data_IF_448853952316
#
_entry.id   IF_448853952316
#
_cell.length_a   1.000
_cell.length_b   1.000
_cell.length_c   1.000
_cell.angle_alpha   90.00
_cell.angle_beta   90.00
_cell.angle_gamma   90.00
#
_symmetry.space_group_name_H-M   'P 1'
#
loop_
_entity.id
_entity.type
_entity.pdbx_description
1 polymer ?
#
# COMPACT_ATOMS: atom_id res chain seq x y z
N UNK A 1 8.88 24.96 -4.49
CA UNK A 1 9.14 23.77 -3.62
C UNK A 1 8.01 22.38 -4.53
N UNK A 2 8.17 21.53 -5.25
CA UNK A 2 7.43 20.51 -5.47
C UNK A 2 7.10 19.90 -4.17
N UNK A 3 6.10 20.12 -3.64
CA UNK A 3 5.18 19.30 -2.24
C UNK A 3 4.70 17.70 -2.84
N UNK A 4 5.09 16.65 -1.82
CA UNK A 4 4.45 15.55 -2.23
C UNK A 4 2.71 15.46 -1.43
N UNK A 5 2.69 14.82 -2.16
CA UNK A 5 0.55 14.42 -1.99
C UNK A 5 0.29 13.11 -1.40
N UNK A 6 -0.22 13.46 -0.22
CA UNK A 6 -0.60 11.99 0.34
C UNK A 6 -2.05 11.84 0.41
N UNK A 7 -2.61 10.82 0.07
CA UNK A 7 -4.25 10.58 0.61
C UNK A 7 -4.45 9.45 0.61
N UNK A 8 -5.46 9.01 1.38
CA UNK A 8 -6.21 7.67 0.85
C UNK A 8 -7.84 7.98 0.28
N UNK A 9 -8.06 6.92 -0.58
CA UNK A 9 -9.10 7.18 -1.11
C UNK A 9 -10.19 5.62 -1.06
N UNK A 10 -11.12 5.50 -0.66
CA UNK A 10 -12.13 4.67 -0.61
C UNK A 10 -12.14 4.09 -1.72
N UNK A 11 -11.82 2.80 -1.77
CA UNK A 11 -11.86 1.29 -3.31
C UNK A 11 -13.35 0.85 -2.76
N UNK A 12 -13.66 0.32 -1.81
CA UNK A 12 -14.71 -0.21 -1.28
C UNK A 12 -15.00 -1.74 -1.83
N UNK A 13 -13.73 -2.28 -2.01
CA UNK A 13 -12.68 -3.53 -2.27
C UNK A 13 -13.40 -4.38 -0.84
N UNK A 14 -14.23 -5.85 -0.91
CA UNK A 14 -14.33 -6.65 -0.07
C UNK A 14 -13.03 -6.70 1.33
N UNK A 15 -11.89 -7.05 0.45
CA UNK A 15 -10.87 -7.35 1.66
C UNK A 15 -10.25 -5.92 1.57
N UNK A 16 -10.11 -4.84 0.43
CA UNK A 16 -9.35 -3.70 0.61
C UNK A 16 -10.09 -2.46 0.41
N UNK A 17 -10.58 -2.15 1.57
CA UNK A 17 -11.71 -1.40 1.21
C UNK A 17 -11.05 0.22 1.31
N UNK A 18 -10.05 0.44 1.20
CA UNK A 18 -9.29 1.84 0.74
C UNK A 18 -8.19 1.67 0.00
N UNK A 19 -7.45 2.47 -0.34
CA UNK A 19 -5.66 2.75 -1.13
C UNK A 19 -5.44 3.77 -0.91
N UNK A 20 -4.10 3.82 -0.42
CA UNK A 20 -3.17 4.90 0.17
C UNK A 20 -2.55 5.06 -0.91
N UNK A 21 -2.61 6.51 -1.55
CA UNK A 21 -2.28 6.95 -2.67
C UNK A 21 -1.25 8.12 -2.48
N UNK A 22 0.20 7.96 -2.76
CA UNK A 22 1.45 8.89 -2.66
C UNK A 22 2.16 9.65 -4.11
N UNK A 23 1.89 10.30 -3.65
CA UNK A 23 2.61 11.68 -5.53
C UNK A 23 3.65 12.01 -4.86
N UNK A 24 4.83 11.61 -5.43
CA UNK A 24 5.98 12.59 -5.60
C UNK A 24 6.57 13.78 -6.15
N UNK A 25 6.70 14.93 -5.59
CA UNK A 25 6.36 15.93 -6.54
C UNK A 25 7.22 16.63 -7.00
N UNK A 26 8.50 15.65 -6.85
CA UNK A 26 10.13 15.32 -8.08
C UNK A 26 9.89 14.87 -8.98
N UNK A 27 10.32 13.42 -8.99
CA UNK A 27 9.62 12.49 -9.92
C UNK A 27 8.20 13.04 -10.52
N UNK A 28 7.01 13.42 -10.17
CA UNK A 28 6.15 13.35 -10.74
C UNK A 28 4.97 11.81 -10.34
N UNK A 29 5.97 10.95 -10.38
CA UNK A 29 5.38 9.61 -10.13
C UNK A 29 4.25 9.15 -8.95
N UNK A 30 3.79 8.71 -8.98
CA UNK A 30 2.36 8.24 -8.14
C UNK A 30 2.58 6.53 -7.71
N UNK A 31 2.74 6.41 -6.58
CA UNK A 31 2.36 5.07 -5.91
C UNK A 31 0.96 4.63 -5.21
N UNK A 32 0.20 3.79 -5.33
CA UNK A 32 -1.24 3.64 -5.36
C UNK A 32 -0.65 1.68 -4.02
N UNK A 33 -1.41 2.02 -2.95
CA UNK A 33 -1.15 0.87 -2.01
C UNK A 33 -2.45 0.31 -1.57
N UNK A 34 -2.91 -0.91 -1.48
CA UNK A 34 -4.04 -0.91 -0.78
C UNK A 34 -3.81 -1.13 0.70
N UNK A 35 -5.47 -0.87 1.25
CA UNK A 35 -5.14 -0.95 2.95
C UNK A 35 -6.00 -2.41 2.74
N UNK A 36 -5.67 -3.40 3.21
CA UNK A 36 -6.22 -4.96 3.44
C UNK A 36 -7.16 -4.67 5.10
N UNK A 37 -8.44 -4.97 5.05
CA UNK A 37 -8.83 -5.52 6.05
C UNK A 37 -8.98 -7.32 6.21
N UNK A 38 -8.34 -8.08 6.66
CA UNK A 38 -8.54 -9.14 6.52
C UNK A 38 -9.73 -9.81 7.32
N UNK A 39 -10.41 -9.18 8.25
CA UNK A 39 -11.52 -8.80 9.60
C UNK A 39 -12.52 -7.62 9.24
N UNK A 40 -13.38 -7.87 8.19
CA UNK A 40 -14.03 -6.55 8.38
C UNK A 40 -15.22 -6.54 9.20
N UNK A 41 -15.26 -7.30 10.06
CA UNK A 41 -16.16 -7.35 11.51
C UNK A 41 -15.59 -7.20 12.58
N UNK A 42 -13.70 -6.50 12.35
CA UNK A 42 -13.23 -6.27 12.96
C UNK A 42 -12.60 -4.50 12.60
N UNK A 43 -12.30 -3.80 13.62
CA UNK A 43 -12.66 -2.31 12.89
C UNK A 43 -10.79 -2.28 13.37
N UNK A 44 -10.31 -2.73 14.54
CA UNK A 44 -8.51 -2.08 14.70
C UNK A 44 -8.03 -3.00 14.12
N UNK A 45 -7.90 -3.73 13.16
CA UNK A 45 -6.66 -4.62 12.37
C UNK A 45 -7.08 -3.97 10.84
N UNK A 46 -6.19 -2.53 10.56
CA UNK A 46 -6.19 -2.19 8.79
C UNK A 46 -4.44 -2.34 8.57
N UNK A 47 -4.24 -2.58 7.29
CA UNK A 47 -2.92 -3.25 7.09
C UNK A 47 -2.72 -2.34 5.76
N UNK A 48 -1.88 -2.04 5.34
CA UNK A 48 -0.58 -1.87 3.99
C UNK A 48 -0.54 -3.18 3.68
N UNK A 49 -1.03 -3.34 2.49
CA UNK A 49 -0.56 -4.29 1.22
C UNK A 49 -0.18 -4.27 0.45
N UNK A 50 1.37 -4.16 -0.10
CA UNK A 50 1.60 -3.96 -1.41
C UNK A 50 1.14 -4.40 -2.06
N UNK A 51 0.79 -5.76 -1.99
CA UNK A 51 0.31 -6.73 -2.72
C UNK A 51 -1.70 -6.93 -2.39
N UNK A 52 -2.82 -7.45 -3.59
CA UNK A 52 -3.65 -7.63 -3.18
C UNK A 52 -3.67 -9.65 -2.57
N UNK A 53 -3.93 -9.69 -1.41
CA UNK A 53 -3.91 -11.09 -1.32
C UNK A 53 -4.92 -11.90 -1.74
N UNK A 54 -5.75 -11.52 -1.99
CA UNK A 54 -6.75 -11.87 -2.59
C UNK A 54 -6.76 -12.26 -4.67
N UNK A 55 -5.40 -11.26 -5.03
CA UNK A 55 -5.22 -11.67 -6.55
C UNK A 55 -4.22 -12.97 -6.30
N UNK A 56 -3.52 -13.30 -5.29
CA UNK A 56 -2.97 -14.31 -5.40
C UNK A 56 -3.09 -15.50 -4.11
N UNK A 57 -4.02 -15.85 -4.27
CA UNK A 57 -4.29 -17.21 -3.88
C UNK A 57 -4.12 -18.37 -4.53
N UNK A 58 -2.31 -18.60 -4.65
CA UNK A 58 -1.81 -19.80 -5.04
C UNK A 58 -2.07 -20.76 -3.75
N UNK A 59 -2.58 -21.90 -3.89
CA UNK A 59 -2.84 -22.86 -3.00
C UNK A 59 -1.45 -23.20 -2.64
N UNK A 60 -0.58 -22.63 -1.55
CA UNK A 60 0.78 -23.54 -1.29
C UNK A 60 1.83 -22.36 -0.63
N UNK A 61 1.35 -21.36 -0.07
CA UNK A 61 1.90 -20.51 0.52
C UNK A 61 1.54 -20.12 1.86
N UNK A 62 1.65 -21.31 2.95
CA UNK A 62 1.41 -21.15 4.34
C UNK A 62 1.94 -19.73 5.10
N UNK A 63 3.22 -18.91 4.43
CA UNK A 63 3.96 -18.21 4.75
C UNK A 63 3.67 -16.92 4.09
N UNK A 64 2.34 -16.27 4.12
CA UNK A 64 1.71 -14.84 4.04
C UNK A 64 2.39 -14.52 5.04
N UNK A 65 3.29 -14.52 6.20
CA UNK A 65 4.23 -13.39 7.30
C UNK A 65 5.36 -13.24 6.44
N UNK A 66 6.14 -14.21 5.51
CA UNK A 66 7.53 -13.78 5.07
C UNK A 66 7.17 -13.46 3.76
N UNK A 67 6.27 -13.13 3.36
CA UNK A 67 6.12 -13.07 1.52
C UNK A 67 5.74 -11.54 1.30
N UNK A 68 4.93 -10.91 2.14
CA UNK A 68 4.35 -9.61 2.17
C UNK A 68 4.78 -8.85 3.37
N UNK A 69 5.69 -7.80 2.85
CA UNK A 69 5.47 -6.44 3.93
C UNK A 69 4.56 -5.60 4.13
N UNK A 70 3.75 -6.22 4.86
CA UNK A 70 2.50 -5.86 5.34
C UNK A 70 2.44 -4.92 6.83
N UNK A 71 2.26 -4.02 6.05
CA UNK A 71 2.72 -2.88 7.56
C UNK A 71 1.41 -2.58 8.48
N UNK A 72 1.18 -2.88 9.50
CA UNK A 72 -0.02 -2.11 10.10
C UNK A 72 -0.19 -0.57 9.85
N UNK A 73 -1.36 0.24 9.87
CA UNK A 73 -1.71 1.20 9.39
C UNK A 73 -1.44 2.63 10.75
N UNK A 74 -1.70 2.01 11.85
CA UNK A 74 -1.32 2.32 13.13
C UNK A 74 -0.13 2.77 13.51
N UNK A 75 1.07 1.71 12.89
CA UNK A 75 2.56 2.35 12.85
C UNK A 75 3.11 3.28 11.78
N UNK A 76 1.93 3.62 10.92
CA UNK A 76 2.52 4.49 9.97
C UNK A 76 1.43 5.83 10.18
N UNK A 77 0.71 5.64 10.59
CA UNK A 77 -0.04 7.07 10.76
C UNK A 77 -0.15 7.20 12.10
N UNK A 78 -0.31 8.74 12.79
CA UNK A 78 -0.32 8.89 14.37
C UNK A 78 -1.90 7.85 14.67
N UNK A 79 -2.09 8.07 15.87
CA UNK A 79 -3.22 7.81 16.04
C UNK A 79 -4.31 8.32 16.34
N UNK A 80 -4.73 9.72 15.74
CA UNK A 80 -5.43 10.79 15.66
C UNK A 80 -5.87 10.45 13.77
N UNK A 81 -5.52 10.80 13.24
CA UNK A 81 -4.47 10.26 11.45
C UNK A 81 -5.57 8.91 11.16
N UNK A 82 -4.90 7.94 12.46
CA UNK A 82 -5.85 6.57 12.32
C UNK A 82 -7.07 6.30 12.46
N UNK A 83 -7.21 6.92 13.65
CA UNK A 83 -9.05 6.74 14.24
C UNK A 83 -9.38 7.83 12.90
N UNK A 84 -8.87 8.78 11.82
CA UNK A 84 -9.97 9.59 11.52
C UNK A 84 -9.97 8.47 10.01
N UNK A 85 -9.26 7.61 9.88
CA UNK A 85 -9.52 6.08 8.93
C UNK A 85 -10.35 5.51 9.20
N UNK A 86 -10.37 4.63 10.16
CA UNK A 86 -11.01 3.97 10.78
C UNK A 86 -12.85 4.38 10.64
N UNK A 87 -13.01 5.78 11.24
CA UNK A 87 -14.43 6.26 11.13
C UNK A 87 -15.22 6.11 9.44
N UNK A 88 -13.83 6.99 8.82
CA UNK A 88 -14.12 6.92 7.37
C UNK A 88 -14.64 5.62 6.98
N UNK A 89 -13.71 4.73 7.39
CA UNK A 89 -14.14 3.23 6.78
C UNK A 89 -15.35 2.54 7.44
N UNK A 90 -15.41 2.58 8.43
CA UNK A 90 -16.73 1.52 9.07
C UNK A 90 -17.98 2.59 9.59
N UNK A 91 -18.11 3.44 9.43
CA UNK A 91 -19.28 4.99 10.11
C UNK A 91 -19.58 5.33 8.64
N UNK A 92 -19.29 5.54 7.82
CA UNK A 92 -19.61 6.21 6.64
C UNK A 92 -19.95 5.45 5.00
N UNK A 93 -21.05 4.95 4.53
CA UNK A 93 -21.51 4.09 3.16
C UNK A 93 -21.10 4.40 1.90
N UNK A 94 -19.99 6.41 1.86
CA UNK A 94 -20.04 6.35 0.78
C UNK A 94 -18.72 6.72 0.68
N UNK A 95 -18.17 7.11 -0.50
CA UNK A 95 -16.90 7.78 -1.14
C UNK A 95 -16.02 8.42 -0.43
N UNK A 96 -15.28 8.49 0.11
CA UNK A 96 -14.26 9.55 1.02
C UNK A 96 -12.82 9.59 0.46
N UNK A 97 -12.48 10.86 0.29
CA UNK A 97 -11.09 10.79 0.06
C UNK A 97 -10.46 11.61 1.30
N UNK A 98 -9.47 11.26 2.21
CA UNK A 98 -8.46 11.80 3.31
C UNK A 98 -7.41 12.47 2.95
N UNK A 99 -7.14 13.87 2.44
CA UNK A 99 -5.99 14.14 2.48
C UNK A 99 -5.37 14.44 3.59
N UNK A 100 -3.96 14.02 3.51
CA UNK A 100 -3.03 13.23 4.47
C UNK A 100 -1.64 14.67 4.51
N UNK A 101 -0.97 14.95 5.76
CA UNK A 101 0.21 15.76 5.52
C UNK A 101 1.21 15.12 6.26
N UNK A 102 2.79 15.06 6.17
CA UNK A 102 3.47 14.59 6.90
C UNK A 102 3.67 14.63 8.22
N UNK A 103 2.34 15.43 9.10
CA UNK A 103 2.46 15.23 10.35
C UNK A 103 1.61 13.91 10.97
N UNK A 104 0.56 13.70 9.67
CA UNK A 104 -0.12 12.67 9.97
C UNK A 104 -0.01 11.17 10.08
N UNK A 105 1.89 11.55 10.18
CA UNK A 105 2.59 9.57 10.03
C UNK A 105 3.39 9.79 11.02
N UNK A 106 3.17 8.56 11.41
CA UNK A 106 4.45 8.23 12.80
C UNK A 106 5.49 8.09 12.02
N UNK A 107 5.66 7.38 10.74
CA UNK A 107 7.24 7.28 10.06
C UNK A 107 7.28 8.33 8.96
N UNK A 108 8.43 8.87 8.32
CA UNK A 108 8.05 10.25 7.57
C UNK A 108 7.86 8.91 6.38
N UNK A 109 6.34 10.00 5.76
CA UNK A 109 5.98 9.42 4.07
C UNK A 109 6.71 9.38 3.12
N UNK A 110 8.13 10.41 3.41
CA UNK A 110 8.98 10.16 2.27
C UNK A 110 10.15 8.96 2.08
N UNK A 111 10.04 8.37 3.67
CA UNK A 111 10.61 6.73 3.40
C UNK A 111 10.01 5.98 3.11
N UNK A 112 8.82 6.03 3.30
CA UNK A 112 7.83 4.91 2.87
C UNK A 112 7.78 5.04 1.21
N UNK A 113 7.94 6.07 0.75
CA UNK A 113 7.96 6.35 -0.80
C UNK A 113 9.20 5.79 -1.69
N UNK A 114 10.14 6.15 -0.92
CA UNK A 114 11.54 5.75 -1.68
C UNK A 114 11.96 4.58 -1.39
N UNK A 115 11.45 3.77 -0.59
CA UNK A 115 11.27 1.98 -0.29
C UNK A 115 10.81 1.58 -1.59
N UNK A 116 9.20 2.42 -1.75
CA UNK A 116 8.41 1.30 -2.94
C UNK A 116 8.66 1.52 -4.10
N UNK A 117 9.43 2.86 -4.26
CA UNK A 117 10.11 3.25 -5.54
C UNK A 117 11.20 2.15 -5.72
N UNK A 118 12.01 2.18 -4.88
CA UNK A 118 13.45 1.23 -5.00
C UNK A 118 12.87 -0.22 -5.02
N UNK A 119 11.76 -0.65 -4.29
CA UNK A 119 11.07 -2.21 -4.36
C UNK A 119 10.33 -2.14 -6.15
N UNK A 120 9.72 -1.04 -6.58
CA UNK A 120 9.52 -1.48 -8.15
C UNK A 120 10.94 -1.36 -9.00
N UNK A 121 11.66 -0.87 -8.70
CA UNK A 121 12.74 -0.56 -9.54
C UNK A 121 13.70 -2.30 -9.53
N UNK A 122 13.52 -2.90 -8.30
CA UNK A 122 14.49 -3.74 -8.48
C UNK A 122 13.96 -5.04 -8.64
N UNK A 123 12.38 -4.69 -8.65
CA UNK A 123 11.51 -5.97 -9.03
C UNK A 123 11.35 -5.81 -11.03
N UNK A 124 11.57 -4.43 -11.90
CA UNK A 124 11.83 -4.10 -13.05
C UNK A 124 13.11 -4.95 -13.35
N UNK A 125 14.11 -4.76 -13.10
CA UNK A 125 15.63 -5.84 -13.17
C UNK A 125 15.42 -7.08 -13.04
N UNK A 126 14.89 -7.16 -11.89
CA UNK A 126 14.54 -8.98 -11.72
C UNK A 126 13.71 -9.59 -12.84
N UNK A 127 12.28 -9.21 -13.45
CA UNK A 127 11.90 -9.06 -14.71
C UNK A 127 12.28 -8.90 -15.64
N UNK A 128 13.36 -8.19 -16.12
CA UNK A 128 14.04 -7.67 -17.24
C UNK A 128 15.67 -8.97 -17.34
N UNK A 129 16.09 -9.60 -16.24
CA UNK A 129 17.02 -10.34 -16.28
C UNK A 129 16.30 -11.84 -16.57
N UNK A 130 14.81 -11.91 -16.03
CA UNK A 130 14.23 -13.60 -16.39
C UNK A 130 14.00 -13.37 -17.45
N UNK A 131 14.00 -12.27 -18.64
CA UNK A 131 13.05 -12.19 -19.74
C UNK A 131 14.59 -12.72 -20.90
N UNK A 132 15.71 -11.58 -20.74
CA UNK A 132 17.27 -12.16 -21.29
C UNK A 132 17.90 -13.56 -20.49
N UNK A 133 17.46 -14.27 -19.62
CA UNK A 133 17.81 -15.46 -19.49
C UNK A 133 16.85 -16.76 -20.02
N UNK A 134 15.70 -16.57 -20.61
CA UNK A 134 14.80 -16.92 -21.35
C UNK A 134 14.66 -16.98 -22.33
N UNK A 135 15.12 -15.87 -23.37
CA UNK A 135 16.18 -16.00 -24.83
C UNK A 135 17.34 -16.25 -25.16
N UNK A 136 18.03 -16.72 -23.87
CA UNK A 136 19.48 -17.35 -24.09
C UNK A 136 19.14 -18.94 -24.12
N UNK A 137 18.39 -19.46 -23.48
CA UNK A 137 17.48 -20.53 -23.55
C UNK A 137 17.22 -21.55 -24.39
N UNK A 138 16.43 -20.48 -25.48
CA UNK A 138 15.40 -20.95 -26.70
C UNK A 138 16.56 -21.08 -27.93
N UNK A 139 17.53 -20.30 -27.85
CA UNK A 139 18.84 -20.29 -28.84
C UNK A 139 19.90 -21.75 -29.17
#
# INVERSE_FOLDING_TARGET
MVQNVYKIVSSFEANCPAKFVMKDGKKQKEVTIGIWNPEPDDRDDLYVCLFNPAEYETPGLNDWDDALDVFQMDDILTPDAYGQLQSALFDYEAHFEIALTEKDFSIHPTEILDDELKGESAKEQMRSNEKEQQFDMEM
#
